data_IF_682813047222
#
_entry.id   IF_682813047222
#
_cell.length_a   1.000
_cell.length_b   1.000
_cell.length_c   1.000
_cell.angle_alpha   90.00
_cell.angle_beta   90.00
_cell.angle_gamma   90.00
#
_symmetry.space_group_name_H-M   'P 1'
#
loop_
_entity.id
_entity.type
_entity.pdbx_description
1 polymer ?
#
# COMPACT_ATOMS: atom_id res chain seq x y z
N UNK A 1 1.97 -9.01 17.36
CA UNK A 1 1.17 -8.24 17.06
C UNK A 1 0.26 -7.73 17.80
N UNK A 2 -0.24 -6.32 17.44
CA UNK A 2 -1.24 -5.81 18.87
C UNK A 2 -2.49 -5.62 17.93
N UNK A 3 -3.19 -6.72 18.26
CA UNK A 3 -4.36 -7.22 17.57
C UNK A 3 -5.24 -6.25 17.99
N UNK A 4 -5.33 -5.62 19.19
CA UNK A 4 -6.53 -4.82 19.52
C UNK A 4 -6.45 -3.43 18.61
N UNK A 5 -5.35 -2.86 17.97
CA UNK A 5 -5.55 -1.45 17.15
C UNK A 5 -5.85 -2.08 15.66
N UNK A 6 -6.44 -3.24 15.45
CA UNK A 6 -6.23 -3.72 14.28
C UNK A 6 -8.17 -3.22 13.24
N UNK A 7 -8.22 -3.36 12.12
CA UNK A 7 -10.04 -2.69 11.52
C UNK A 7 -10.18 -1.51 12.25
N UNK A 8 -9.30 -0.78 13.04
CA UNK A 8 -10.07 0.72 13.30
C UNK A 8 -9.79 1.91 12.46
N UNK A 9 -8.97 1.38 11.23
CA UNK A 9 -8.72 1.94 10.08
C UNK A 9 -7.56 2.84 10.19
N UNK A 10 -6.66 2.79 11.51
CA UNK A 10 -5.01 3.05 11.93
C UNK A 10 -4.27 3.55 11.04
N UNK A 11 -4.49 2.04 10.19
CA UNK A 11 -3.48 1.58 9.05
C UNK A 11 -3.73 2.45 7.74
N UNK A 12 -5.08 2.43 7.45
CA UNK A 12 -5.89 3.29 6.27
C UNK A 12 -5.14 5.14 6.37
N UNK A 13 -5.34 5.37 7.69
CA UNK A 13 -5.83 6.82 8.07
C UNK A 13 -3.42 7.19 8.03
N UNK A 14 -2.60 6.44 8.35
CA UNK A 14 -1.15 6.36 8.47
C UNK A 14 -0.78 6.30 6.55
N UNK A 15 -1.82 5.52 6.19
CA UNK A 15 -1.08 5.29 4.88
C UNK A 15 -1.44 6.34 4.17
N UNK A 16 -2.35 7.05 3.89
CA UNK A 16 -3.12 8.13 3.54
C UNK A 16 -1.94 9.70 3.57
N UNK A 17 -1.44 9.74 5.04
CA UNK A 17 -0.57 10.57 5.35
C UNK A 17 0.63 10.88 4.97
N UNK A 18 0.99 9.20 4.87
CA UNK A 18 2.37 8.57 3.58
C UNK A 18 2.31 9.08 2.64
N UNK A 19 0.83 8.57 2.09
CA UNK A 19 0.92 9.25 0.25
C UNK A 19 0.78 11.07 -0.09
N UNK A 20 0.31 11.65 0.98
CA UNK A 20 0.31 12.84 1.26
C UNK A 20 1.21 13.53 1.17
N UNK A 21 2.06 12.86 2.64
CA UNK A 21 3.80 14.06 2.17
C UNK A 21 4.32 13.96 1.42
N UNK A 22 4.41 12.03 0.45
CA UNK A 22 5.21 11.93 -0.54
C UNK A 22 4.79 12.85 -2.12
N UNK A 23 3.28 13.08 -2.30
CA UNK A 23 3.08 14.07 -3.31
C UNK A 23 3.01 15.29 -2.79
N UNK A 24 3.09 15.79 -1.96
CA UNK A 24 3.58 17.05 -1.59
C UNK A 24 4.80 17.67 -1.48
N UNK A 25 5.93 16.60 -1.28
CA UNK A 25 7.30 17.03 -1.29
C UNK A 25 7.60 16.54 -2.92
N UNK A 26 6.95 16.42 -3.39
CA UNK A 26 7.68 15.95 -4.64
C UNK A 26 8.67 14.44 -4.62
N UNK A 27 8.17 13.70 -4.04
CA UNK A 27 8.98 12.68 -3.72
C UNK A 27 8.80 11.43 -5.35
N UNK A 28 9.52 10.27 -5.04
CA UNK A 28 9.49 9.44 -6.39
C UNK A 28 8.41 9.22 -7.12
N UNK A 29 7.88 8.79 -7.93
CA UNK A 29 6.93 7.93 -8.56
C UNK A 29 7.18 7.24 -9.66
N UNK A 30 6.56 6.35 -9.30
CA UNK A 30 5.50 5.72 -8.83
C UNK A 30 5.47 5.53 -7.25
N UNK A 31 4.28 5.38 -6.24
CA UNK A 31 4.27 4.78 -5.22
C UNK A 31 4.06 3.12 -5.05
N UNK A 32 4.57 2.48 -4.70
CA UNK A 32 4.52 0.93 -4.45
C UNK A 32 4.52 0.35 -2.97
N UNK A 33 3.43 -0.40 -2.87
CA UNK A 33 3.29 -1.30 -1.51
C UNK A 33 3.63 -2.88 -2.30
N UNK A 34 4.61 -3.96 -1.73
CA UNK A 34 4.83 -5.13 -1.94
C UNK A 34 4.02 -5.87 -0.83
N UNK A 35 3.07 -6.63 -1.55
CA UNK A 35 2.35 -7.01 0.03
C UNK A 35 2.15 -8.83 -0.37
N UNK A 36 2.11 -9.09 0.57
CA UNK A 36 1.86 -10.78 0.43
C UNK A 36 0.73 -11.26 0.05
N UNK A 37 0.63 -12.63 -0.76
CA UNK A 37 -0.36 -12.38 -2.38
C UNK A 37 -1.97 -12.75 -1.28
N UNK A 38 -1.90 -13.49 0.26
CA UNK A 38 -2.96 -13.86 0.88
C UNK A 38 -2.90 -12.66 1.77
N UNK A 39 -2.20 -11.28 2.03
CA UNK A 39 -2.96 -10.64 2.86
C UNK A 39 -3.78 -9.90 3.05
N UNK A 40 -4.73 -10.72 2.46
CA UNK A 40 -6.31 -9.52 2.21
C UNK A 40 -6.24 -8.26 2.74
N UNK A 41 -5.87 -8.12 4.08
CA UNK A 41 -5.97 -6.88 4.95
C UNK A 41 -4.86 -5.74 4.03
N UNK A 42 -4.13 -6.31 4.18
CA UNK A 42 -3.00 -4.90 3.46
C UNK A 42 -3.16 -4.79 2.55
N UNK A 43 -3.67 -5.61 1.32
CA UNK A 43 -4.11 -5.37 -0.20
C UNK A 43 -5.50 -4.63 0.02
N UNK A 44 -6.07 -4.41 1.00
CA UNK A 44 -7.82 -3.58 1.01
C UNK A 44 -7.53 -2.05 2.05
N UNK A 45 -6.15 -2.38 2.60
CA UNK A 45 -5.24 -0.73 2.34
C UNK A 45 -5.02 0.24 1.50
N UNK A 46 -4.34 -0.76 0.76
CA UNK A 46 -3.44 -0.27 -0.30
C UNK A 46 -4.55 0.43 -1.46
N UNK A 47 -5.85 -0.25 -1.73
CA UNK A 47 -7.19 -0.16 -2.40
C UNK A 47 -7.54 1.03 -2.27
N UNK A 48 -7.88 1.45 -0.37
CA UNK A 48 -8.20 2.58 -0.10
C UNK A 48 -7.63 3.73 -0.09
N UNK A 49 -6.10 3.38 -0.15
CA UNK A 49 -5.22 4.37 -0.42
C UNK A 49 -5.37 5.06 -1.89
N UNK A 50 -6.09 4.76 -2.94
CA UNK A 50 -5.89 4.56 -3.92
C UNK A 50 -5.15 3.72 -5.08
N UNK A 51 -4.20 2.86 -4.43
CA UNK A 51 -3.36 2.34 -5.25
C UNK A 51 -3.85 0.71 -5.87
N UNK A 52 -3.59 0.73 -6.83
CA UNK A 52 -3.99 -0.14 -8.03
C UNK A 52 -3.13 -1.61 -7.85
N UNK A 53 -3.53 -2.90 -8.10
CA UNK A 53 -3.02 -4.20 -8.52
C UNK A 53 -1.93 -4.05 -9.87
N UNK A 54 -0.55 -3.64 -9.87
CA UNK A 54 0.15 -4.01 -11.10
C UNK A 54 0.33 -4.80 -11.20
N UNK A 55 0.03 -5.34 -12.43
CA UNK A 55 0.52 -6.88 -13.26
C UNK A 55 2.06 -6.71 -13.96
N UNK A 56 2.41 -5.51 -14.61
CA UNK A 56 3.98 -5.09 -14.74
C UNK A 56 5.02 -5.15 -14.03
N UNK A 57 4.65 -4.80 -12.85
CA UNK A 57 5.29 -4.86 -11.51
C UNK A 57 5.67 -6.10 -11.00
N UNK A 58 6.94 -6.53 -10.41
CA UNK A 58 7.17 -7.98 -9.74
C UNK A 58 8.06 -7.91 -8.55
N UNK A 59 7.54 -8.21 -7.84
CA UNK A 59 8.92 -8.42 -6.37
C UNK A 59 9.54 -9.94 -7.04
N UNK A 60 10.66 -9.80 -6.25
CA UNK A 60 11.49 -10.86 -6.65
C UNK A 60 11.04 -11.96 -6.26
N UNK A 61 10.76 -12.21 -5.11
CA UNK A 61 9.05 -13.05 -4.24
C UNK A 61 8.21 -13.79 -4.81
N UNK A 62 7.81 -14.23 -5.51
CA UNK A 62 6.37 -15.17 -6.42
C UNK A 62 5.05 -14.84 -5.15
N UNK A 63 5.37 -14.79 -3.92
CA UNK A 63 4.54 -14.52 -3.01
C UNK A 63 3.96 -13.24 -3.05
N UNK A 64 4.71 -12.35 -3.34
CA UNK A 64 3.93 -11.05 -3.37
C UNK A 64 3.80 -9.98 -4.46
N UNK A 65 2.75 -9.39 -4.28
CA UNK A 65 2.12 -8.98 -5.51
C UNK A 65 2.31 -7.35 -5.01
N UNK A 66 1.99 -6.31 -6.47
CA UNK A 66 2.78 -5.19 -6.20
C UNK A 66 1.55 -4.47 -6.69
N UNK A 67 0.64 -3.36 -5.62
CA UNK A 67 0.19 -2.55 -5.72
C UNK A 67 0.70 -0.94 -5.68
N UNK A 68 0.28 -0.27 -7.09
CA UNK A 68 0.87 0.46 -7.26
C UNK A 68 0.15 1.98 -7.64
N UNK A 69 0.51 3.23 -7.12
CA UNK A 69 -0.28 4.78 -8.07
C UNK A 69 0.94 5.50 -8.14
N UNK A 70 0.58 6.43 -9.07
CA UNK A 70 1.07 7.88 -9.72
C UNK A 70 0.82 9.14 -8.60
N UNK A 71 2.53 9.40 -7.84
CA UNK A 71 2.07 10.59 -7.28
C UNK A 71 2.02 12.17 -7.91
#
# INVERSE_FOLDING_TARGET
MKTSAQKLGYATEAAVACREYASSHTLASPLVSIIHRDNSASQRVAGKVGMRLDQTLRHSSPVHVVFAMDL
#
